data_IF_922345321782
#
_entry.id   IF_922345321782
#
_cell.length_a   1.000
_cell.length_b   1.000
_cell.length_c   1.000
_cell.angle_alpha   90.00
_cell.angle_beta   90.00
_cell.angle_gamma   90.00
#
_symmetry.space_group_name_H-M   'P 1'
#
loop_
_entity.id
_entity.type
_entity.pdbx_description
1 polymer ?
#
# COMPACT_ATOMS: atom_id res chain seq x y z
N UNK A 1 51.04 18.49 -73.07
CA UNK A 1 49.51 18.95 -72.74
C UNK A 1 48.24 17.80 -73.22
N UNK A 2 47.77 17.83 -72.07
CA UNK A 2 46.58 16.95 -71.89
C UNK A 2 45.99 17.54 -70.72
N UNK A 3 45.16 18.48 -71.02
CA UNK A 3 44.32 19.02 -69.55
C UNK A 3 43.04 17.99 -69.16
N UNK A 4 42.78 18.01 -68.16
CA UNK A 4 41.28 17.38 -67.11
C UNK A 4 40.48 18.38 -66.51
N UNK A 5 39.81 18.26 -66.34
CA UNK A 5 38.41 19.59 -65.60
C UNK A 5 38.56 18.78 -64.12
N UNK A 6 38.73 19.98 -63.41
CA UNK A 6 38.21 19.39 -62.01
C UNK A 6 36.78 19.75 -61.95
N UNK A 7 35.69 18.64 -61.41
CA UNK A 7 34.57 19.06 -61.14
C UNK A 7 34.20 19.12 -59.73
N UNK A 8 33.63 19.79 -59.30
CA UNK A 8 33.61 20.59 -58.12
C UNK A 8 32.07 20.55 -57.68
N UNK A 9 31.49 19.24 -56.34
CA UNK A 9 30.44 18.78 -56.23
C UNK A 9 30.20 19.64 -54.87
N UNK A 10 29.50 20.55 -55.42
CA UNK A 10 28.32 21.27 -53.47
C UNK A 10 27.64 20.62 -53.35
N UNK A 11 27.70 19.16 -52.29
CA UNK A 11 26.57 18.94 -51.65
C UNK A 11 26.06 19.80 -50.59
N UNK A 12 24.71 20.31 -50.82
CA UNK A 12 23.97 21.04 -49.77
C UNK A 12 23.20 20.29 -48.82
N UNK A 13 23.98 20.32 -47.53
CA UNK A 13 22.74 19.52 -46.60
C UNK A 13 21.95 20.26 -46.17
N UNK A 14 20.39 19.47 -46.03
CA UNK A 14 19.36 20.06 -46.18
C UNK A 14 19.09 19.78 -44.16
N UNK A 15 19.49 20.60 -43.01
CA UNK A 15 19.06 20.65 -42.02
C UNK A 15 17.28 20.50 -41.71
N UNK A 16 16.82 19.14 -41.74
CA UNK A 16 15.51 19.02 -41.33
C UNK A 16 15.43 18.80 -39.89
N UNK A 17 14.90 20.19 -39.36
CA UNK A 17 14.70 20.44 -38.19
C UNK A 17 13.59 19.40 -37.44
N UNK A 18 14.13 17.97 -36.79
CA UNK A 18 12.84 17.50 -35.94
C UNK A 18 12.91 18.58 -34.55
N UNK A 19 11.63 18.65 -34.90
CA UNK A 19 11.01 19.60 -33.65
C UNK A 19 10.82 17.99 -32.85
N UNK A 20 11.57 17.93 -31.55
CA UNK A 20 11.50 17.19 -30.20
C UNK A 20 10.31 17.90 -29.93
N UNK A 21 8.92 17.10 -29.69
CA UNK A 21 8.60 17.05 -28.53
C UNK A 21 8.97 17.69 -27.25
N UNK A 22 8.26 18.80 -26.55
CA UNK A 22 8.77 18.60 -25.16
C UNK A 22 8.54 17.24 -24.15
N UNK A 23 9.42 16.69 -23.93
CA UNK A 23 9.40 15.58 -23.06
C UNK A 23 8.10 15.65 -21.92
N UNK A 24 7.17 14.80 -22.05
CA UNK A 24 6.56 15.25 -20.31
C UNK A 24 7.46 15.19 -19.40
N UNK A 25 7.57 16.39 -18.50
CA UNK A 25 8.06 16.27 -17.40
C UNK A 25 8.17 15.31 -16.64
N UNK A 26 8.55 14.84 -16.09
CA UNK A 26 8.98 13.54 -15.15
C UNK A 26 7.85 13.89 -13.98
N UNK A 27 7.01 13.36 -13.64
CA UNK A 27 6.35 13.28 -12.21
C UNK A 27 7.45 13.61 -11.19
N UNK A 28 7.63 14.44 -10.37
CA UNK A 28 7.93 14.59 -9.53
C UNK A 28 7.20 13.96 -8.07
N UNK A 29 7.84 13.73 -7.25
CA UNK A 29 7.60 12.79 -5.92
C UNK A 29 6.52 14.19 -5.52
N UNK A 30 6.78 15.33 -5.78
CA UNK A 30 6.00 16.70 -5.28
C UNK A 30 4.50 16.92 -5.74
N UNK A 31 4.53 15.94 -6.72
CA UNK A 31 3.12 16.13 -7.54
C UNK A 31 2.70 14.95 -6.98
N UNK A 32 2.78 13.87 -6.65
CA UNK A 32 1.63 12.90 -5.76
C UNK A 32 2.07 13.35 -4.42
N UNK A 33 2.93 13.89 -3.79
CA UNK A 33 2.46 14.83 -2.15
C UNK A 33 1.22 15.87 -2.49
N UNK A 34 1.39 16.63 -3.53
CA UNK A 34 -0.09 17.33 -3.67
C UNK A 34 -1.52 16.54 -4.03
N UNK A 35 -1.43 15.67 -4.62
CA UNK A 35 -2.17 14.61 -4.87
C UNK A 35 -3.18 14.09 -4.01
N UNK A 36 -2.25 13.41 -2.79
CA UNK A 36 -2.59 12.67 -1.95
C UNK A 36 -2.97 14.16 -0.52
N UNK A 37 -2.65 15.29 -0.36
CA UNK A 37 -2.85 16.19 0.21
C UNK A 37 -4.69 16.58 0.05
N UNK A 38 -4.62 16.84 -1.59
CA UNK A 38 -6.06 16.84 -1.76
C UNK A 38 -6.94 15.43 -1.23
N UNK A 39 -6.58 14.36 -1.64
CA UNK A 39 -7.06 13.25 -0.94
C UNK A 39 -7.76 13.32 0.56
N UNK A 40 -6.80 13.47 1.06
CA UNK A 40 -6.77 13.58 2.41
C UNK A 40 -7.25 14.64 3.13
N UNK A 41 -7.65 16.25 2.31
CA UNK A 41 -8.36 17.39 2.82
C UNK A 41 -9.76 16.87 2.15
N UNK A 42 -10.15 15.57 1.17
CA UNK A 42 -11.27 15.62 0.49
C UNK A 42 -11.89 14.87 1.65
N UNK A 43 -11.19 13.57 2.01
CA UNK A 43 -11.92 12.87 3.03
C UNK A 43 -11.79 13.64 4.69
N UNK A 44 -11.29 14.56 4.95
CA UNK A 44 -11.14 15.19 6.01
C UNK A 44 -10.13 14.78 7.11
N UNK A 45 -9.12 14.81 6.84
CA UNK A 45 -7.51 14.12 6.99
C UNK A 45 -7.34 12.41 7.26
N UNK A 46 -7.89 12.39 6.62
CA UNK A 46 -7.55 10.62 6.28
C UNK A 46 -8.35 10.25 5.00
N UNK A 47 -7.67 9.14 4.58
CA UNK A 47 -8.11 8.50 3.32
C UNK A 47 -9.45 7.37 3.66
N UNK A 48 -9.78 6.97 2.51
CA UNK A 48 -11.22 5.95 2.98
C UNK A 48 -11.16 4.85 2.39
N UNK A 49 -11.67 3.85 2.63
CA UNK A 49 -11.42 2.54 1.73
C UNK A 49 -12.81 2.07 1.49
N UNK A 50 -13.57 1.60 0.34
CA UNK A 50 -14.73 1.14 0.35
C UNK A 50 -14.79 -0.87 -0.11
N UNK A 51 -16.40 -1.11 1.22
CA UNK A 51 -16.25 -2.56 0.99
C UNK A 51 -17.90 -2.99 1.60
N UNK A 52 -17.98 -3.82 1.39
CA UNK A 52 -19.56 -4.82 1.55
C UNK A 52 -20.59 -3.85 0.96
N UNK A 53 -20.05 -2.92 0.31
CA UNK A 53 -21.43 -2.01 -0.03
C UNK A 53 -21.34 -0.53 1.29
N UNK A 54 -19.96 -0.37 2.12
CA UNK A 54 -19.98 0.66 2.97
C UNK A 54 -19.01 1.38 2.90
N UNK A 55 -18.62 2.97 2.97
CA UNK A 55 -17.48 3.22 2.79
C UNK A 55 -16.72 3.41 4.58
N UNK A 56 -15.34 3.36 4.54
CA UNK A 56 -15.09 3.60 5.74
C UNK A 56 -13.63 4.14 5.76
N UNK A 57 -13.24 4.37 7.06
CA UNK A 57 -11.76 5.10 7.48
C UNK A 57 -10.61 4.08 7.04
N UNK A 58 -10.07 4.08 6.24
CA UNK A 58 -8.67 3.06 5.99
C UNK A 58 -7.39 4.33 6.24
N UNK A 59 -7.26 3.64 7.82
CA UNK A 59 -6.34 4.00 8.44
C UNK A 59 -4.76 3.83 8.41
N UNK A 60 -4.87 2.61 7.96
CA UNK A 60 -3.85 1.80 7.11
C UNK A 60 -3.14 2.53 6.31
N UNK A 61 -4.22 3.13 5.11
CA UNK A 61 -3.29 3.43 3.84
C UNK A 61 -3.25 4.96 4.14
N UNK A 62 -3.97 5.70 5.41
CA UNK A 62 -3.99 7.29 5.88
C UNK A 62 -2.49 6.65 5.98
N UNK A 63 -2.22 6.39 7.14
CA UNK A 63 -0.72 5.92 7.41
C UNK A 63 0.21 5.60 6.20
N UNK A 64 0.23 4.79 5.23
CA UNK A 64 0.95 4.93 4.02
C UNK A 64 1.17 6.33 2.92
N UNK A 65 0.37 7.40 3.22
CA UNK A 65 0.40 8.45 2.74
C UNK A 65 0.81 9.14 3.02
N UNK A 66 0.86 9.47 5.02
CA UNK A 66 2.22 10.49 5.74
C UNK A 66 2.90 9.91 5.60
N UNK A 67 3.72 8.72 5.73
CA UNK A 67 4.67 8.34 5.22
C UNK A 67 5.50 8.37 4.06
N UNK A 68 4.34 8.62 3.21
CA UNK A 68 5.15 8.54 1.63
C UNK A 68 5.25 10.03 1.71
N UNK A 69 4.44 10.95 2.03
CA UNK A 69 4.47 12.75 1.94
C UNK A 69 5.67 12.88 2.88
N UNK A 70 5.97 12.59 4.18
CA UNK A 70 7.23 12.79 5.40
C UNK A 70 8.29 12.17 4.52
N UNK A 71 8.69 11.00 3.63
CA UNK A 71 9.81 10.93 2.66
C UNK A 71 10.04 11.38 1.44
N UNK A 72 8.89 12.18 1.14
CA UNK A 72 9.26 13.29 -0.19
C UNK A 72 9.46 14.71 0.16
N UNK A 73 9.31 14.46 1.77
CA UNK A 73 9.78 16.11 2.24
C UNK A 73 9.27 16.99 2.26
N UNK A 74 7.85 17.40 1.63
CA UNK A 74 6.53 18.17 1.58
C UNK A 74 5.25 17.82 1.80
N UNK A 75 4.35 18.95 1.71
CA UNK A 75 3.50 18.20 2.51
C UNK A 75 3.25 18.53 3.70
N UNK A 76 4.04 19.08 4.19
CA UNK A 76 3.81 18.74 5.95
C UNK A 76 2.73 19.23 6.56
N UNK A 77 2.08 20.26 6.48
CA UNK A 77 0.82 20.67 7.35
C UNK A 77 -0.35 20.25 6.97
N UNK A 78 -0.71 18.90 5.65
CA UNK A 78 -1.66 18.09 5.67
C UNK A 78 -1.51 16.77 5.94
N UNK A 79 -0.16 16.16 6.71
CA UNK A 79 0.94 15.29 7.21
C UNK A 79 0.52 15.42 8.52
N UNK A 80 0.63 16.51 9.26
CA UNK A 80 0.40 16.98 10.02
C UNK A 80 -1.01 16.48 10.99
N UNK A 81 -1.81 17.36 9.92
CA UNK A 81 -3.54 17.36 10.37
C UNK A 81 -4.05 15.39 10.26
N UNK A 82 -3.58 15.03 9.07
CA UNK A 82 -3.64 13.38 9.00
C UNK A 82 -3.01 12.58 10.41
N UNK A 83 -1.80 12.70 10.18
CA UNK A 83 -1.04 12.39 11.70
C UNK A 83 -1.95 12.77 13.04
N UNK A 84 -2.17 13.97 13.39
CA UNK A 84 -3.18 14.09 14.48
C UNK A 84 -4.48 13.47 14.29
N UNK A 85 -5.25 13.03 13.32
CA UNK A 85 -6.67 12.23 13.23
C UNK A 85 -6.36 10.36 13.13
N UNK A 86 -5.58 10.15 12.98
CA UNK A 86 -4.49 9.23 13.21
C UNK A 86 -4.20 8.61 14.52
N UNK A 87 -3.74 9.86 15.30
CA UNK A 87 -3.88 9.67 16.74
C UNK A 87 -4.66 9.51 17.42
N UNK A 88 -5.44 10.60 17.18
CA UNK A 88 -6.68 10.23 17.90
C UNK A 88 -7.66 9.17 17.63
N UNK A 89 -7.34 8.11 16.54
CA UNK A 89 -8.18 7.09 16.35
C UNK A 89 -7.43 5.57 16.35
N UNK A 90 -6.30 5.52 16.92
CA UNK A 90 -5.29 4.71 17.35
C UNK A 90 -5.46 3.53 17.32
N UNK A 91 -6.85 3.45 18.60
CA UNK A 91 -7.54 2.05 18.96
C UNK A 91 -8.28 1.79 18.24
N UNK A 92 -8.72 2.38 17.03
CA UNK A 92 -9.61 1.85 15.71
C UNK A 92 -8.75 1.17 14.89
N UNK A 93 -7.42 1.77 14.99
CA UNK A 93 -6.76 0.97 13.85
C UNK A 93 -5.84 -0.14 14.58
N UNK A 94 -4.85 0.07 15.92
CA UNK A 94 -4.81 -1.05 16.64
C UNK A 94 -5.33 -2.08 17.75
N UNK A 95 -6.85 -2.21 17.15
CA UNK A 95 -7.53 -2.79 18.48
C UNK A 95 -8.23 -2.68 19.35
N UNK A 96 -9.80 -2.43 20.02
CA UNK A 96 -10.35 -2.17 20.82
C UNK A 96 -10.96 -2.76 22.01
N UNK A 97 -11.15 -2.75 23.06
CA UNK A 97 -11.64 -3.14 24.15
C UNK A 97 -10.80 -4.66 24.21
N UNK A 98 -11.03 -6.03 23.50
CA UNK A 98 -10.01 -6.72 24.35
C UNK A 98 -9.20 -7.37 23.21
N UNK A 99 -9.86 -6.55 21.82
CA UNK A 99 -8.77 -6.87 20.39
C UNK A 99 -8.04 -6.13 20.72
N UNK A 100 -6.21 -6.80 19.60
CA UNK A 100 -5.15 -5.72 19.65
C UNK A 100 -4.66 -7.02 18.46
N UNK A 101 -4.46 -6.08 17.53
CA UNK A 101 -3.77 -6.58 15.83
C UNK A 101 -2.06 -6.25 16.04
N UNK A 102 -1.41 -7.04 16.05
CA UNK A 102 -0.19 -7.65 15.76
C UNK A 102 0.37 -6.30 14.71
N UNK A 103 0.20 -6.78 13.66
CA UNK A 103 0.46 -6.17 12.09
C UNK A 103 0.19 -4.78 12.13
N UNK A 104 -0.95 -4.16 12.72
CA UNK A 104 -1.46 -2.72 12.76
C UNK A 104 -0.86 -1.83 14.19
N UNK A 105 -0.47 -2.29 14.90
CA UNK A 105 0.43 -2.01 15.94
C UNK A 105 1.73 -2.00 15.74
N UNK A 106 2.43 -2.91 15.07
CA UNK A 106 3.85 -2.70 14.38
C UNK A 106 3.90 -1.69 13.45
N UNK A 107 2.66 -1.55 12.93
CA UNK A 107 2.67 -0.14 11.75
C UNK A 107 2.16 0.78 12.01
N UNK A 108 1.47 1.16 13.01
CA UNK A 108 1.22 2.04 13.77
C UNK A 108 3.13 2.97 14.74
N UNK A 109 3.45 1.95 15.09
CA UNK A 109 4.74 2.23 16.13
C UNK A 109 5.25 2.45 15.09
N UNK A 110 5.88 1.98 13.70
CA UNK A 110 7.07 2.54 12.97
C UNK A 110 5.98 4.03 11.92
N UNK A 111 5.21 4.47 11.89
CA UNK A 111 4.29 5.67 11.92
C UNK A 111 4.51 6.76 13.18
N UNK A 112 4.23 6.39 14.18
CA UNK A 112 4.64 7.14 15.68
C UNK A 112 6.11 7.07 15.37
N UNK A 113 7.06 6.63 15.55
CA UNK A 113 8.35 6.73 14.85
C UNK A 113 8.91 7.86 14.06
N UNK A 114 8.34 8.05 12.80
CA UNK A 114 8.40 9.12 11.53
C UNK A 114 8.15 9.94 12.04
N UNK A 115 7.45 10.28 12.80
CA UNK A 115 6.08 11.47 12.84
C UNK A 115 7.14 11.88 14.27
N UNK A 116 8.17 11.31 14.88
CA UNK A 116 8.60 11.85 15.92
C UNK A 116 8.01 12.01 17.73
N UNK A 117 6.79 11.37 17.07
CA UNK A 117 5.84 11.01 18.50
C UNK A 117 6.17 9.95 19.33
N UNK A 118 5.51 10.05 21.08
CA UNK A 118 5.93 9.48 21.30
C UNK A 118 5.46 8.37 22.06
N UNK A 119 6.16 6.90 21.34
CA UNK A 119 5.62 5.82 21.54
C UNK A 119 5.24 5.06 22.46
N UNK A 120 5.06 5.02 23.47
CA UNK A 120 4.66 5.21 24.76
C UNK A 120 3.22 5.94 25.25
N UNK A 121 2.82 6.92 24.47
CA UNK A 121 1.73 7.98 25.04
C UNK A 121 1.40 8.33 23.60
N UNK A 122 0.50 7.34 23.06
CA UNK A 122 0.19 7.78 21.89
C UNK A 122 -1.78 7.54 21.91
N UNK A 123 -2.05 9.00 22.51
CA UNK A 123 -3.36 9.33 22.90
C UNK A 123 -3.64 8.14 24.23
N UNK A 124 -2.64 7.79 24.79
CA UNK A 124 -2.54 6.87 26.14
C UNK A 124 -2.59 5.81 25.82
N UNK A 125 -2.33 5.01 24.47
CA UNK A 125 -1.33 3.87 24.52
C UNK A 125 -0.45 3.95 24.09
N UNK A 126 0.18 2.92 25.10
CA UNK A 126 1.77 2.37 24.89
C UNK A 126 1.82 1.33 23.64
N UNK A 127 2.37 1.63 22.61
CA UNK A 127 2.01 0.47 21.51
C UNK A 127 3.51 0.37 21.73
N UNK A 128 4.78 0.32 22.44
CA UNK A 128 5.87 -0.18 22.64
C UNK A 128 5.44 -1.43 23.59
N UNK A 129 4.50 -1.30 24.60
CA UNK A 129 4.58 -2.27 25.67
C UNK A 129 3.32 -3.05 24.96
N UNK A 130 2.48 -2.57 23.80
CA UNK A 130 1.17 -3.21 23.81
C UNK A 130 1.93 -4.47 22.32
N UNK A 131 2.89 -4.10 21.68
CA UNK A 131 3.31 -4.74 20.55
C UNK A 131 4.57 -6.01 21.11
N UNK A 132 4.92 -5.69 22.38
CA UNK A 132 5.94 -6.35 23.29
C UNK A 132 4.91 -7.49 24.24
N UNK A 133 3.56 -6.91 24.44
CA UNK A 133 2.73 -8.16 24.86
C UNK A 133 1.80 -8.77 23.97
N UNK A 134 2.69 -8.43 22.55
CA UNK A 134 1.96 -9.98 21.66
C UNK A 134 3.05 -10.83 20.60
N UNK A 135 3.56 -10.65 21.71
CA UNK A 135 5.36 -11.49 21.19
C UNK A 135 5.44 -12.64 21.89
N UNK A 136 4.84 -14.09 20.98
CA UNK A 136 4.99 -15.31 21.57
C UNK A 136 6.78 -15.95 22.06
N UNK A 137 6.55 -16.97 22.53
CA UNK A 137 7.49 -17.50 23.47
C UNK A 137 8.44 -18.04 21.71
N UNK A 138 8.23 -18.08 20.78
CA UNK A 138 9.12 -18.48 19.35
C UNK A 138 9.15 -16.85 18.49
N UNK A 139 8.79 -15.40 19.25
CA UNK A 139 9.15 -14.39 18.74
C UNK A 139 8.03 -13.75 18.04
N UNK A 140 7.18 -14.68 17.71
CA UNK A 140 6.14 -14.29 16.47
C UNK A 140 5.37 -13.11 17.31
N UNK A 141 5.01 -11.81 16.58
CA UNK A 141 3.69 -10.95 17.38
C UNK A 141 2.30 -11.38 16.44
N UNK A 142 1.67 -12.21 17.43
CA UNK A 142 0.45 -12.56 17.32
C UNK A 142 -0.41 -11.59 18.10
N UNK A 143 -1.70 -11.82 16.59
CA UNK A 143 -3.08 -11.01 17.12
C UNK A 143 -3.73 -11.78 18.35
N UNK A 144 -4.10 -10.76 19.29
CA UNK A 144 -5.05 -11.01 20.66
C UNK A 144 -6.51 -10.30 19.95
N UNK A 145 -6.79 -11.89 19.51
CA UNK A 145 -8.42 -11.25 18.72
C UNK A 145 -9.78 -12.69 19.24
N UNK A 146 -10.75 -12.62 19.04
CA UNK A 146 -11.80 -13.94 19.21
C UNK A 146 -11.67 -14.14 18.17
N UNK A 147 -11.46 -13.71 16.83
CA UNK A 147 -11.76 -14.00 16.03
C UNK A 147 -10.68 -14.95 15.17
N UNK A 148 -9.17 -15.15 15.83
CA UNK A 148 -8.31 -15.94 15.33
C UNK A 148 -7.14 -15.02 15.26
N UNK A 149 -5.94 -15.64 14.80
CA UNK A 149 -5.05 -14.67 14.43
C UNK A 149 -4.73 -15.18 12.83
N UNK A 150 -4.56 -12.97 12.98
CA UNK A 150 -4.27 -12.76 11.43
C UNK A 150 -2.95 -11.89 11.24
N UNK A 151 -1.82 -12.48 11.93
CA UNK A 151 -0.44 -12.07 11.64
C UNK A 151 0.32 -12.79 10.76
N UNK A 152 1.14 -11.78 9.76
CA UNK A 152 2.06 -12.56 8.51
C UNK A 152 3.17 -11.58 8.93
N UNK A 153 4.09 -12.30 7.79
CA UNK A 153 5.72 -11.70 7.91
C UNK A 153 5.12 -10.33 7.69
N UNK A 154 4.34 -9.36 6.91
CA UNK A 154 4.72 -7.86 6.97
C UNK A 154 4.13 -7.70 8.56
N UNK A 155 3.34 -7.80 9.06
CA UNK A 155 3.22 -7.31 10.58
C UNK A 155 4.17 -7.61 11.36
N UNK A 156 5.09 -8.54 11.34
CA UNK A 156 6.44 -9.02 11.77
C UNK A 156 7.39 -7.96 11.59
N UNK A 157 7.55 -7.71 10.30
CA UNK A 157 8.61 -6.82 9.63
C UNK A 157 8.18 -5.56 9.91
N UNK A 158 7.12 -5.11 10.05
CA UNK A 158 6.62 -3.58 10.71
C UNK A 158 6.52 -3.46 12.11
N UNK A 159 6.94 -4.53 12.78
CA UNK A 159 7.57 -4.66 14.33
C UNK A 159 8.24 -4.19 14.57
N UNK A 160 9.33 -5.11 13.93
CA UNK A 160 10.66 -5.01 14.41
C UNK A 160 11.56 -3.81 14.09
N UNK A 161 10.89 -3.25 12.87
CA UNK A 161 11.21 -1.72 12.36
C UNK A 161 10.56 -0.91 13.57
N UNK A 162 9.16 -0.73 14.16
CA UNK A 162 8.42 -0.54 14.79
C UNK A 162 9.25 0.23 15.93
N UNK A 163 9.68 -0.94 17.06
CA UNK A 163 11.00 -1.54 18.17
C UNK A 163 12.11 -0.73 17.72
N UNK A 164 12.68 -0.68 16.71
CA UNK A 164 14.10 -0.08 16.46
C UNK A 164 13.66 1.40 16.23
N UNK A 165 12.89 1.83 15.61
CA UNK A 165 12.20 3.19 15.56
C UNK A 165 12.30 4.08 17.11
N UNK A 166 11.57 3.12 17.90
CA UNK A 166 10.88 3.79 19.32
C UNK A 166 12.25 3.10 20.10
N UNK A 167 13.62 3.15 19.74
CA UNK A 167 14.58 2.90 20.49
C UNK A 167 14.72 1.80 21.21
N UNK A 168 13.99 0.45 20.83
CA UNK A 168 13.94 -0.67 21.77
C UNK A 168 14.92 -1.78 20.71
N UNK A 169 15.62 -2.18 21.23
CA UNK A 169 16.52 -3.57 20.27
C UNK A 169 14.82 -4.76 20.10
N UNK A 170 14.58 -5.14 19.59
CA UNK A 170 13.88 -6.40 19.20
C UNK A 170 14.58 -7.61 19.81
N UNK A 171 13.56 -8.43 20.63
CA UNK A 171 14.38 -10.02 20.89
C UNK A 171 14.98 -10.66 19.59
N UNK A 172 16.07 -11.64 20.32
CA UNK A 172 16.44 -12.20 19.61
C UNK A 172 15.18 -12.99 18.47
N UNK A 173 14.41 -13.69 19.51
CA UNK A 173 13.71 -14.93 19.39
C UNK A 173 12.47 -14.12 17.67
N UNK A 174 12.07 -12.92 17.86
CA UNK A 174 11.79 -11.79 16.91
C UNK A 174 12.28 -11.91 15.71
N UNK A 175 13.59 -12.17 16.21
CA UNK A 175 14.29 -11.36 14.41
C UNK A 175 14.45 -12.98 14.03
N UNK A 176 14.92 -14.11 14.70
CA UNK A 176 14.59 -15.20 14.16
C UNK A 176 13.42 -16.08 13.58
N UNK A 177 12.05 -15.04 14.04
CA UNK A 177 10.80 -15.74 13.78
C UNK A 177 10.32 -14.75 12.57
N UNK A 178 11.00 -14.30 11.40
CA UNK A 178 11.12 -13.61 10.67
C UNK A 178 12.20 -14.01 9.50
N UNK A 179 13.00 -14.61 9.86
CA UNK A 179 14.42 -15.29 9.16
C UNK A 179 13.76 -16.69 8.90
N UNK A 180 13.21 -17.49 10.00
CA UNK A 180 12.63 -18.57 9.58
C UNK A 180 11.32 -18.57 8.49
N UNK A 181 11.26 -17.35 7.84
CA UNK A 181 9.93 -17.57 6.80
C UNK A 181 10.95 -16.90 5.33
N UNK A 182 12.06 -17.57 5.33
CA UNK A 182 12.58 -17.39 4.16
C UNK A 182 12.69 -18.90 3.51
N UNK A 183 12.25 -18.37 2.63
CA UNK A 183 12.75 -19.74 1.34
C UNK A 183 13.80 -20.22 0.72
N UNK A 184 13.98 -21.34 0.03
CA UNK A 184 15.24 -21.47 -0.56
C UNK A 184 15.61 -21.12 -1.74
N UNK A 185 14.50 -20.25 -2.21
CA UNK A 185 14.88 -18.98 -3.26
C UNK A 185 15.38 -17.60 -2.88
N UNK A 186 15.64 -17.34 -1.27
CA UNK A 186 15.56 -15.89 -1.09
C UNK A 186 14.45 -15.61 -0.41
N UNK A 187 13.60 -15.77 -0.95
CA UNK A 187 11.84 -14.97 -0.91
C UNK A 187 11.65 -15.21 0.52
N UNK A 188 10.67 -14.36 1.03
CA UNK A 188 9.57 -14.24 2.15
C UNK A 188 8.06 -14.89 1.65
N UNK A 189 7.68 -15.91 2.83
CA UNK A 189 6.25 -16.12 2.90
C UNK A 189 5.65 -14.99 2.74
N UNK A 190 4.16 -14.96 2.62
CA UNK A 190 3.14 -13.85 2.99
C UNK A 190 2.44 -14.34 4.73
N UNK A 191 1.92 -15.16 4.63
CA UNK A 191 0.89 -16.08 6.21
C UNK A 191 1.78 -17.19 6.54
N UNK A 192 1.88 -17.36 7.81
CA UNK A 192 2.27 -18.47 7.83
C UNK A 192 1.92 -19.58 7.52
N UNK A 193 2.75 -20.47 7.51
CA UNK A 193 2.18 -22.12 7.79
C UNK A 193 1.53 -22.64 9.03
N UNK A 194 0.46 -22.89 8.79
CA UNK A 194 -0.61 -23.84 10.22
C UNK A 194 0.65 -24.55 10.80
N UNK A 195 0.39 -24.63 12.67
CA UNK A 195 1.33 -25.48 13.13
C UNK A 195 0.43 -27.05 12.89
N UNK A 196 1.63 -27.54 11.92
CA UNK A 196 1.81 -29.23 12.07
C UNK A 196 1.14 -29.48 10.90
N UNK A 197 0.86 -28.70 9.97
CA UNK A 197 0.40 -29.18 8.53
C UNK A 197 2.00 -29.71 8.26
N UNK A 198 2.19 -30.93 7.62
CA UNK A 198 3.63 -31.13 6.82
C UNK A 198 3.11 -31.19 5.78
N UNK A 199 4.22 -30.61 4.55
CA UNK A 199 4.08 -30.44 3.08
C UNK A 199 3.61 -28.93 2.68
N UNK A 200 3.11 -28.09 3.71
CA UNK A 200 3.12 -27.06 3.28
C UNK A 200 4.30 -26.68 2.14
N UNK A 201 4.32 -25.87 1.09
CA UNK A 201 5.13 -25.18 -0.20
C UNK A 201 5.39 -23.99 0.49
N UNK A 202 7.15 -23.56 0.77
CA UNK A 202 7.12 -22.49 1.34
C UNK A 202 6.90 -21.30 -0.19
N UNK A 203 5.73 -20.71 -0.73
CA UNK A 203 5.56 -19.66 -1.68
C UNK A 203 6.07 -18.65 -1.01
N UNK A 204 7.37 -17.89 -1.29
CA UNK A 204 7.75 -16.17 -1.65
C UNK A 204 6.83 -15.42 -2.25
N UNK A 205 6.52 -14.80 -1.41
CA UNK A 205 5.96 -12.95 -1.91
C UNK A 205 6.62 -12.19 -1.87
N UNK A 206 6.51 -10.84 -3.11
CA UNK A 206 7.36 -10.09 -3.46
C UNK A 206 7.04 -9.00 -2.23
N UNK A 207 5.72 -8.60 -1.36
CA UNK A 207 5.84 -7.43 -0.56
C UNK A 207 6.57 -7.57 0.66
N UNK A 208 6.12 -9.44 1.16
CA UNK A 208 6.45 -9.72 2.61
C UNK A 208 8.00 -9.84 2.08
N UNK A 209 8.73 -10.13 1.26
CA UNK A 209 10.54 -9.97 1.25
C UNK A 209 10.58 -8.61 0.87
N UNK A 210 10.02 -7.63 0.05
CA UNK A 210 10.40 -6.53 0.00
C UNK A 210 10.45 -5.87 1.29
N UNK A 211 9.78 -6.24 2.26
CA UNK A 211 9.34 -5.14 3.80
C UNK A 211 10.29 -6.25 4.81
N UNK A 212 10.73 -7.63 4.37
CA UNK A 212 11.19 -8.19 5.59
C UNK A 212 13.13 -7.34 5.33
N UNK A 213 13.21 -7.21 4.42
CA UNK A 213 14.95 -6.95 3.60
C UNK A 213 14.62 -5.18 4.14
N UNK A 214 13.46 -4.66 4.69
CA UNK A 214 13.86 -3.20 5.40
C UNK A 214 13.37 -3.50 6.65
N UNK A 215 13.39 -4.59 7.39
CA UNK A 215 13.53 -4.94 8.70
C UNK A 215 14.42 -5.88 8.81
N UNK A 216 15.48 -6.45 8.13
CA UNK A 216 16.31 -7.38 8.65
C UNK A 216 17.28 -6.44 8.32
N UNK A 217 17.85 -5.22 7.77
CA UNK A 217 18.82 -4.02 7.33
C UNK A 217 18.28 -3.20 8.46
N UNK A 218 17.50 -2.97 9.11
CA UNK A 218 17.22 -2.30 10.20
C UNK A 218 17.71 -2.40 11.73
N UNK A 219 17.87 -3.90 11.57
CA UNK A 219 18.10 -4.65 12.75
C UNK A 219 19.81 -4.88 12.30
N UNK A 220 19.86 -4.96 11.26
CA UNK A 220 21.48 -4.91 10.89
C UNK A 220 22.08 -6.68 11.07
N UNK A 221 22.94 -6.86 10.12
CA UNK A 221 24.02 -8.39 10.86
C UNK A 221 22.94 -9.30 9.80
N UNK A 222 22.21 -9.12 9.17
CA UNK A 222 21.52 -10.15 7.77
C UNK A 222 21.71 -9.50 6.69
N UNK A 223 23.31 -9.49 6.15
CA UNK A 223 23.25 -9.18 4.72
C UNK A 223 23.27 -10.36 3.85
N UNK A 224 23.50 -11.53 4.22
CA UNK A 224 23.41 -12.54 3.64
C UNK A 224 21.51 -12.95 3.27
N UNK A 225 21.23 -13.10 3.67
CA UNK A 225 19.42 -12.82 3.68
C UNK A 225 18.52 -11.66 2.94
N UNK A 226 19.26 -10.77 3.17
CA UNK A 226 19.16 -9.17 2.52
C UNK A 226 19.24 -9.61 1.37
N UNK A 227 20.65 -10.00 0.91
CA UNK A 227 21.28 -10.20 -0.48
C UNK A 227 20.41 -11.49 -1.28
N UNK A 228 20.09 -12.56 -0.57
CA UNK A 228 19.44 -13.30 -1.13
C UNK A 228 17.92 -12.90 -1.47
N UNK A 229 17.08 -12.13 -0.50
CA UNK A 229 15.79 -11.35 -0.65
C UNK A 229 15.71 -10.62 -2.40
N UNK A 230 17.12 -9.80 -2.33
CA UNK A 230 16.99 -9.13 -2.96
C UNK A 230 17.51 -9.79 -4.84
N UNK A 231 17.78 -10.95 -4.97
CA UNK A 231 18.00 -11.77 -5.79
C UNK A 231 16.50 -11.98 -6.05
N UNK A 232 15.77 -13.03 -5.36
CA UNK A 232 14.28 -13.22 -5.23
C UNK A 232 13.41 -12.14 -6.54
N UNK A 233 13.39 -10.75 -5.76
CA UNK A 233 13.02 -9.63 -6.15
C UNK A 233 13.50 -9.09 -7.41
N UNK A 234 15.13 -9.52 -7.56
CA UNK A 234 15.21 -9.13 -9.71
C UNK A 234 14.77 -10.64 -10.16
N UNK A 235 14.60 -11.49 -9.74
CA UNK A 235 14.21 -12.57 -10.72
C UNK A 235 12.67 -12.43 -10.51
N UNK A 236 11.81 -11.75 -10.01
CA UNK A 236 10.16 -11.61 -10.38
C UNK A 236 10.60 -9.88 -10.76
N UNK A 237 11.45 -9.48 -11.07
CA UNK A 237 11.38 -8.14 -11.83
C UNK A 237 11.03 -8.27 -13.51
N UNK A 238 10.10 -7.58 -13.68
CA UNK A 238 9.86 -7.96 -15.04
C UNK A 238 10.55 -7.13 -16.25
N UNK A 239 10.10 -7.06 -17.56
CA UNK A 239 11.09 -6.16 -18.52
C UNK A 239 10.73 -5.12 -18.70
N UNK A 240 9.80 -4.27 -17.50
CA UNK A 240 9.22 -3.00 -18.02
C UNK A 240 9.97 -2.49 -16.85
N UNK A 241 10.26 -3.16 -15.86
CA UNK A 241 10.61 -2.93 -14.35
C UNK A 241 10.13 -2.91 -13.14
N UNK A 242 8.52 -3.36 -13.40
CA UNK A 242 7.90 -3.61 -12.26
C UNK A 242 7.99 -4.92 -11.44
N UNK A 243 7.32 -5.11 -10.15
CA UNK A 243 7.22 -6.14 -9.64
C UNK A 243 6.16 -6.51 -9.41
N UNK A 244 5.71 -7.68 -9.11
CA UNK A 244 3.78 -8.01 -8.90
C UNK A 244 4.09 -8.60 -7.23
N UNK A 245 2.70 -8.71 -6.60
CA UNK A 245 2.49 -8.95 -5.11
C UNK A 245 2.58 -10.99 -5.25
N UNK A 246 2.20 -11.06 -4.37
CA UNK A 246 1.69 -12.57 -4.40
C UNK A 246 0.55 -13.23 -5.31
N UNK A 247 0.11 -14.72 -4.66
CA UNK A 247 -0.67 -15.26 -5.09
C UNK A 247 -2.44 -14.54 -6.15
N UNK A 248 -2.16 -13.01 -5.22
CA UNK A 248 -3.74 -12.57 -5.95
C UNK A 248 -3.12 -11.55 -7.15
N UNK A 249 -2.57 -11.01 -6.49
CA UNK A 249 -1.16 -9.28 -7.54
C UNK A 249 -0.61 -10.15 -8.49
N UNK A 250 0.00 -11.23 -8.74
CA UNK A 250 1.41 -11.28 -9.39
C UNK A 250 1.78 -10.81 -10.64
N UNK A 251 0.74 -10.04 -11.48
CA UNK A 251 0.79 -8.91 -12.50
C UNK A 251 1.90 -7.59 -11.86
N UNK A 252 2.54 -7.10 -12.04
CA UNK A 252 3.45 -5.86 -12.00
C UNK A 252 2.89 -4.40 -11.75
N UNK A 253 2.58 -4.29 -10.43
CA UNK A 253 1.60 -3.22 -10.04
C UNK A 253 2.58 -2.33 -9.38
N UNK A 254 1.93 -1.10 -9.05
CA UNK A 254 2.85 0.13 -8.69
C UNK A 254 2.98 0.38 -6.63
N UNK A 255 2.13 -0.45 -6.52
CA UNK A 255 2.40 -0.85 -4.92
C UNK A 255 3.77 -1.60 -4.59
N UNK A 256 3.49 -2.84 -5.35
CA UNK A 256 5.04 -4.25 -5.02
C UNK A 256 6.01 -3.25 -5.58
N UNK A 257 5.99 -2.80 -6.89
CA UNK A 257 6.93 -1.98 -7.25
C UNK A 257 8.05 -0.83 -6.50
N UNK A 258 6.61 -0.46 -5.55
CA UNK A 258 7.11 0.89 -4.46
C UNK A 258 8.08 0.07 -3.34
N UNK A 259 7.23 -1.36 -3.00
CA UNK A 259 8.08 -1.61 -1.78
C UNK A 259 9.10 -1.90 -2.41
N UNK A 260 9.48 -2.94 -3.91
CA UNK A 260 10.83 -3.84 -4.12
C UNK A 260 11.85 -2.31 -4.77
N UNK A 261 11.18 -0.99 -4.94
CA UNK A 261 12.04 -0.17 -5.66
C UNK A 261 13.40 0.07 -3.85
N UNK A 262 12.57 -0.19 -2.81
CA UNK A 262 12.98 0.49 -1.42
C UNK A 262 14.40 -0.50 -1.01
N UNK A 263 13.34 -1.85 -1.28
CA UNK A 263 14.19 -2.78 -0.87
C UNK A 263 15.63 -3.17 -1.68
N UNK A 264 15.94 -2.84 -3.65
CA UNK A 264 16.82 -3.02 -3.96
C UNK A 264 17.95 -1.74 -3.61
N UNK A 265 17.19 -0.08 -2.96
CA UNK A 265 18.13 0.67 -2.78
C UNK A 265 18.88 0.08 -1.18
N UNK A 266 18.11 -0.72 -0.49
CA UNK A 266 19.02 -1.44 0.89
C UNK A 266 20.64 -2.34 0.26
N UNK A 267 19.94 -3.25 -0.56
CA UNK A 267 20.49 -4.25 -0.86
C UNK A 267 21.76 -4.14 -2.41
N UNK A 268 22.04 -2.67 -2.12
CA UNK A 268 22.65 -2.21 -3.12
C UNK A 268 22.41 -2.67 -5.17
N UNK A 269 20.94 -2.57 -5.19
CA UNK A 269 20.78 -3.14 -6.58
C UNK A 269 20.48 -2.16 -7.30
N UNK A 270 21.25 -1.08 -7.67
CA UNK A 270 21.06 0.78 -8.33
C UNK A 270 20.41 0.24 -9.30
N UNK A 271 20.74 -1.05 -10.61
CA UNK A 271 20.28 -1.19 -11.76
C UNK A 271 18.72 -1.53 -11.48
N UNK A 272 18.23 -2.62 -10.61
CA UNK A 272 17.16 -2.96 -10.44
C UNK A 272 16.35 -2.01 -9.92
N UNK A 273 16.36 -1.22 -8.99
CA UNK A 273 16.25 -0.10 -8.41
C UNK A 273 15.52 1.31 -9.63
N UNK A 274 16.30 1.17 -10.51
CA UNK A 274 16.52 1.90 -11.48
C UNK A 274 15.44 2.30 -12.69
N UNK A 275 15.23 0.77 -12.84
CA UNK A 275 13.87 0.04 -13.89
C UNK A 275 12.65 -0.07 -12.75
N UNK A 276 12.76 -0.35 -11.47
CA UNK A 276 11.75 0.23 -11.12
C UNK A 276 10.94 1.65 -10.44
N UNK A 277 11.87 2.26 -10.68
CA UNK A 277 11.72 3.97 -10.62
C UNK A 277 11.34 4.32 -12.10
N UNK A 278 11.48 3.75 -13.08
CA UNK A 278 11.09 3.90 -14.63
C UNK A 278 9.74 3.36 -14.99
N UNK A 279 9.42 1.71 -14.13
CA UNK A 279 7.86 1.79 -13.82
C UNK A 279 6.97 2.67 -13.35
N UNK A 280 7.44 3.00 -11.98
CA UNK A 280 6.55 4.15 -11.26
C UNK A 280 6.38 5.11 -12.05
N UNK A 281 7.28 5.89 -12.39
CA UNK A 281 7.46 7.06 -13.31
C UNK A 281 6.17 7.16 -14.48
N UNK A 282 6.35 5.54 -15.35
CA UNK A 282 5.51 5.64 -16.30
C UNK A 282 4.02 5.14 -16.12
N UNK A 283 3.61 5.06 -14.59
CA UNK A 283 2.21 4.79 -14.17
C UNK A 283 1.58 6.42 -13.56
N UNK A 284 3.11 7.24 -13.21
CA UNK A 284 1.95 8.31 -12.73
C UNK A 284 1.60 9.70 -13.55
N UNK A 285 0.42 10.04 -13.49
CA UNK A 285 -0.56 10.60 -14.18
C UNK A 285 -0.14 11.97 -14.49
N UNK A 286 -0.47 12.61 -15.51
CA UNK A 286 -0.28 13.68 -15.77
C UNK A 286 -0.84 15.35 -15.99
N UNK A 287 -0.77 16.40 -16.18
CA UNK A 287 -1.88 17.06 -16.89
C UNK A 287 -2.83 16.97 -18.17
N UNK A 288 -3.03 15.98 -18.61
CA UNK A 288 -3.78 15.25 -19.62
C UNK A 288 -5.16 14.44 -18.52
N UNK A 289 -4.79 14.33 -17.17
CA UNK A 289 -5.75 13.55 -16.83
C UNK A 289 -6.07 14.72 -15.13
N UNK A 290 -6.09 15.73 -15.48
CA UNK A 290 -6.42 16.98 -14.40
C UNK A 290 -7.03 16.78 -12.88
N UNK A 291 -7.73 16.45 -12.89
CA UNK A 291 -8.52 15.67 -11.33
C UNK A 291 -7.53 14.65 -10.78
N UNK A 292 -6.73 14.14 -11.04
CA UNK A 292 -6.00 13.16 -10.97
C UNK A 292 -4.24 13.77 -10.91
N UNK A 293 -4.04 14.43 -11.19
CA UNK A 293 -2.73 14.60 -11.65
C UNK A 293 -1.60 14.10 -10.54
N UNK A 294 -0.28 13.85 -10.38
CA UNK A 294 0.31 13.49 -9.76
C UNK A 294 0.04 11.61 -8.87
N UNK A 295 -1.20 11.43 -9.21
CA UNK A 295 -1.50 9.97 -8.86
C UNK A 295 -0.83 9.01 -9.94
N UNK A 296 -0.78 7.87 -8.77
CA UNK A 296 0.21 6.81 -9.88
C UNK A 296 -1.12 5.49 -9.75
N UNK A 297 -1.43 5.51 -11.32
CA UNK A 297 -1.79 4.33 -11.74
C UNK A 297 -1.49 3.13 -11.09
N UNK A 298 -2.25 2.34 -10.54
CA UNK A 298 -1.70 0.87 -10.26
C UNK A 298 -1.09 -0.20 -11.25
N UNK A 299 -1.26 -0.20 -12.09
CA UNK A 299 -0.87 -0.82 -13.31
C UNK A 299 -1.20 -0.24 -14.64
N UNK A 300 -0.45 -0.87 -15.97
CA UNK A 300 -0.75 0.08 -17.42
C UNK A 300 -1.77 0.13 -17.77
N UNK A 301 -2.53 -1.04 -17.32
CA UNK A 301 -4.12 -1.34 -17.98
C UNK A 301 -4.86 -0.12 -17.52
N UNK A 302 -4.84 0.08 -16.28
CA UNK A 302 -5.57 1.04 -15.07
C UNK A 302 -4.98 2.89 -15.83
N UNK A 303 -3.68 2.56 -16.01
CA UNK A 303 -3.22 3.30 -16.77
C UNK A 303 -3.09 3.91 -18.25
N UNK A 304 -3.54 3.38 -18.56
CA UNK A 304 -4.18 3.07 -20.05
C UNK A 304 -5.34 3.52 -20.64
N UNK A 305 -6.67 3.39 -19.29
CA UNK A 305 -7.73 3.75 -19.56
C UNK A 305 -8.21 4.74 -18.99
N UNK A 306 -7.45 5.94 -18.19
CA UNK A 306 -7.43 7.65 -17.76
C UNK A 306 -7.63 7.78 -19.22
N UNK A 307 -7.80 9.09 -18.51
CA UNK A 307 -8.39 10.65 -19.44
C UNK A 307 -9.01 11.92 -19.25
N UNK A 308 -9.04 12.91 -19.77
CA UNK A 308 -9.44 14.19 -18.89
C UNK A 308 -10.86 14.26 -18.26
N UNK A 309 -11.34 13.57 -17.69
CA UNK A 309 -12.85 12.97 -17.02
C UNK A 309 -12.34 12.05 -16.05
N UNK A 310 -11.37 11.51 -16.36
CA UNK A 310 -11.10 10.49 -14.91
C UNK A 310 -11.03 11.69 -13.67
N UNK A 311 -12.02 11.06 -12.85
CA UNK A 311 -12.17 11.32 -11.59
C UNK A 311 -10.85 10.48 -10.77
N UNK A 312 -11.08 10.90 -9.45
CA UNK A 312 -9.80 10.29 -8.32
C UNK A 312 -10.75 8.77 -7.93
N UNK A 313 -10.05 7.82 -7.96
CA UNK A 313 -10.42 6.40 -6.93
C UNK A 313 -10.09 5.68 -5.85
N UNK A 314 -10.21 4.30 -5.20
CA UNK A 314 -10.01 4.50 -3.92
C UNK A 314 -8.65 3.21 -4.18
N UNK A 315 -8.11 2.96 -5.87
CA UNK A 315 -7.39 1.90 -6.52
C UNK A 315 -6.49 3.12 -6.71
N UNK A 316 -6.02 4.10 -7.52
CA UNK A 316 -5.56 5.25 -7.66
C UNK A 316 -4.57 6.21 -6.29
N UNK A 317 -5.62 6.24 -5.57
CA UNK A 317 -5.05 6.78 -4.54
C UNK A 317 -4.61 5.77 -3.24
N UNK A 318 -5.13 4.58 -3.43
CA UNK A 318 -4.18 3.27 -2.85
C UNK A 318 -2.66 3.19 -3.33
N UNK A 319 -2.80 3.29 -4.57
CA UNK A 319 -1.29 2.99 -5.09
C UNK A 319 -0.21 4.08 -5.67
N UNK A 320 -0.99 5.35 -4.88
CA UNK A 320 0.05 6.91 -4.77
C UNK A 320 0.31 6.49 -3.42
N UNK A 321 -0.23 6.43 -2.23
CA UNK A 321 -0.37 6.22 -1.13
C UNK A 321 1.06 5.24 -0.50
N UNK A 322 1.27 4.13 -1.36
CA UNK A 322 1.90 2.99 -1.57
C UNK A 322 3.26 2.90 -2.34
N UNK A 323 2.93 3.14 -3.31
CA UNK A 323 4.35 3.22 -4.35
C UNK A 323 5.58 4.79 -3.89
N UNK A 324 4.97 5.77 -2.84
CA UNK A 324 5.86 7.20 -3.09
C UNK A 324 6.74 6.76 -2.23
N UNK A 325 6.61 5.73 -0.97
CA UNK A 325 7.77 5.41 -0.63
C UNK A 325 8.94 4.99 -1.25
N UNK A 326 8.11 4.20 -2.45
CA UNK A 326 9.33 3.62 -3.08
C UNK A 326 9.92 4.44 -4.57
N UNK A 327 8.96 5.61 -4.59
CA UNK A 327 9.62 6.93 -5.43
C UNK A 327 10.42 7.38 -5.12
N UNK A 328 10.73 8.34 -3.60
CA UNK A 328 11.60 8.22 -2.56
C UNK A 328 12.93 7.70 -2.59
N UNK A 329 12.41 6.64 -2.18
CA UNK A 329 13.91 5.19 -1.86
C UNK A 329 14.17 5.92 -0.68
N UNK A 330 13.69 5.86 0.06
CA UNK A 330 13.54 6.06 1.82
C UNK A 330 12.97 4.86 2.56
N UNK A 331 13.24 4.59 3.26
CA UNK A 331 13.07 3.00 4.03
C UNK A 331 11.94 3.34 5.09
N UNK A 332 11.26 2.51 5.58
CA UNK A 332 10.06 2.49 6.62
C UNK A 332 10.72 3.13 7.85
N UNK A 333 12.27 2.64 7.99
CA UNK A 333 13.39 3.02 9.55
C UNK A 333 13.91 4.16 9.35
N UNK A 334 13.85 4.50 7.62
CA UNK A 334 14.52 5.63 7.93
C UNK A 334 13.66 7.02 7.50
N UNK A 335 12.19 7.09 7.37
CA UNK A 335 11.63 8.11 7.33
C UNK A 335 11.76 8.86 8.70
N UNK A 336 11.66 10.38 8.40
CA UNK A 336 11.92 11.43 9.51
C UNK A 336 11.09 12.66 8.73
N UNK A 337 10.46 13.34 9.35
CA UNK A 337 9.58 14.61 9.44
C UNK A 337 10.33 15.89 10.11
N UNK A 338 11.67 15.64 9.82
CA UNK A 338 12.95 16.56 10.66
C UNK A 338 13.02 16.70 8.97
N UNK A 339 12.27 18.17 9.14
CA UNK A 339 13.17 18.89 7.79
C UNK A 339 12.00 19.07 6.80
N UNK A 340 10.84 18.83 7.17
CA UNK A 340 9.89 18.62 6.21
C UNK A 340 9.02 19.78 6.20
N UNK A 341 8.95 20.08 4.77
CA UNK A 341 8.21 21.80 4.46
C UNK A 341 6.96 21.14 4.87
N UNK A 342 6.39 22.58 5.27
CA UNK A 342 4.57 22.62 5.80
C UNK A 342 3.92 22.73 4.33
N UNK A 343 4.09 23.68 3.57
CA UNK A 343 3.56 23.46 2.50
C UNK A 343 3.73 22.46 1.40
N UNK A 344 1.91 21.98 0.70
CA UNK A 344 1.91 21.24 -0.06
C UNK A 344 2.56 21.84 -1.19
N UNK A 345 2.89 21.03 -2.18
CA UNK A 345 2.99 21.46 -3.40
C UNK A 345 1.87 21.63 -4.09
N UNK A 346 2.24 22.48 -5.43
CA UNK A 346 1.15 23.04 -6.10
C UNK A 346 1.24 22.32 -7.88
N UNK A 347 0.25 21.67 -7.86
CA UNK A 347 0.08 20.95 -9.65
C UNK A 347 -0.57 22.66 -10.22
N UNK A 348 0.08 22.86 -11.50
CA UNK A 348 -0.74 23.52 -12.02
C UNK A 348 -0.59 23.22 -13.81
N UNK A 349 -2.23 22.63 -13.85
CA UNK A 349 -2.39 22.13 -14.92
C UNK A 349 -3.18 22.76 -16.35
N UNK A 350 -3.45 24.29 -15.35
CA UNK A 350 -4.02 25.41 -16.55
C UNK A 350 -2.61 25.67 -17.95
N UNK A 351 -1.26 26.00 -16.94
CA UNK A 351 -0.07 26.29 -17.90
C UNK A 351 0.23 25.22 -19.30
N UNK A 352 -0.50 24.24 -19.00
CA UNK A 352 -0.38 22.79 -20.10
C UNK A 352 -1.37 23.31 -21.77
N UNK A 353 -2.25 24.52 -21.36
CA UNK A 353 -3.34 25.04 -22.49
C UNK A 353 -3.09 26.30 -23.10
N UNK A 354 -1.51 26.10 -24.10
CA UNK A 354 -1.61 27.60 -24.08
C UNK A 354 -0.31 27.58 -25.34
N UNK A 355 -1.54 27.06 -26.67
CA UNK A 355 -0.85 27.60 -27.96
C UNK A 355 -1.02 29.21 -28.00
N UNK A 356 -0.16 30.10 -27.91
CA UNK A 356 -0.36 31.72 -28.28
C UNK A 356 -0.83 32.09 -29.33
N UNK A 357 -1.93 32.42 -29.60
CA UNK A 357 -3.05 32.76 -30.87
C UNK A 357 -3.88 34.31 -30.04
N UNK A 358 -4.24 35.21 -30.56
CA UNK A 358 -4.68 36.55 -29.57
C UNK A 358 -6.09 36.70 -29.58
N UNK A 359 -6.65 37.38 -28.47
CA UNK A 359 -7.96 37.56 -28.23
C UNK A 359 -8.26 38.87 -29.77
N UNK A 360 -10.33 38.44 -29.81
CA UNK A 360 -10.88 39.09 -29.25
C UNK A 360 -12.34 38.53 -29.21
N UNK A 361 -12.86 38.77 -27.70
CA UNK A 361 -14.72 39.18 -28.20
C UNK A 361 -15.53 38.69 -26.63
N UNK A 362 -15.97 39.79 -25.81
CA UNK A 362 -16.80 39.91 -24.66
C UNK A 362 -17.93 39.07 -25.46
N UNK A 363 -19.12 38.52 -24.86
CA UNK A 363 -20.43 38.92 -24.25
C UNK A 363 -21.11 37.81 -23.63
N UNK A 364 -21.47 37.79 -22.38
CA UNK A 364 -22.44 37.45 -21.46
C UNK A 364 -23.99 37.34 -22.16
N UNK A 365 -24.71 36.88 -21.76
CA UNK A 365 -25.98 37.25 -20.33
C UNK A 365 -26.43 36.08 -19.60
N UNK A 366 -26.99 36.28 -18.43
CA UNK A 366 -27.77 35.45 -17.34
C UNK A 366 -28.98 34.67 -17.39
N UNK A 367 -29.10 33.86 -17.02
CA UNK A 367 -30.38 33.73 -16.12
C UNK A 367 -30.56 32.65 -15.07
N UNK A 368 -31.44 33.03 -14.40
CA UNK A 368 -31.26 32.12 -13.23
C UNK A 368 -33.03 31.13 -12.95
N UNK A 369 -32.25 29.88 -11.88
CA UNK A 369 -33.84 29.59 -10.88
C UNK A 369 -33.41 28.29 -10.39
N UNK A 370 -33.77 28.30 -8.83
CA UNK A 370 -33.99 26.88 -8.11
C UNK A 370 -34.65 25.97 -8.29
N UNK A 371 -34.39 24.52 -7.80
CA UNK A 371 -35.75 23.92 -6.63
C UNK A 371 -35.03 22.35 -6.55
N UNK A 372 -34.63 22.24 -4.81
CA UNK A 372 -35.19 21.76 -3.99
C UNK A 372 -35.71 20.05 -3.70
N UNK A 373 -35.07 19.57 -2.43
CA UNK A 373 -35.70 18.95 -1.81
C UNK A 373 -35.64 17.01 -1.93
N UNK A 374 -35.34 16.29 -0.64
CA UNK A 374 -35.47 16.28 0.71
C UNK A 374 -35.18 15.34 1.56
N UNK A 375 -35.28 14.83 2.58
CA UNK A 375 -34.47 13.90 3.09
C UNK A 375 -35.28 12.29 2.95
N UNK A 376 -34.16 11.78 3.96
CA UNK A 376 -34.44 9.90 3.69
C UNK A 376 -33.15 9.37 4.58
N UNK A 377 -33.37 9.40 6.03
CA UNK A 377 -31.84 8.83 6.88
C UNK A 377 -32.77 7.50 6.93
N UNK A 378 -31.70 6.47 7.35
CA UNK A 378 -32.25 5.18 7.62
C UNK A 378 -30.91 4.39 8.24
N UNK A 379 -30.58 4.11 9.62
CA UNK A 379 -29.88 3.48 10.67
C UNK A 379 -29.50 2.21 10.03
N UNK A 380 -28.60 1.46 10.00
CA UNK A 380 -28.66 0.08 10.21
C UNK A 380 -27.19 -0.62 10.43
N UNK A 381 -27.04 -0.98 11.58
CA UNK A 381 -25.59 -1.04 12.39
C UNK A 381 -24.66 -2.41 11.99
N UNK A 382 -23.67 -2.04 11.40
CA UNK A 382 -23.11 -3.10 10.39
C UNK A 382 -21.30 -3.61 11.75
N UNK A 383 -21.22 -4.99 12.04
CA UNK A 383 -19.69 -5.15 12.99
C UNK A 383 -18.58 -4.22 12.23
N UNK A 384 -17.83 -4.43 13.26
CA UNK A 384 -16.54 -3.75 13.40
C UNK A 384 -15.91 -4.32 11.63
N UNK A 385 -15.55 -3.47 10.71
CA UNK A 385 -14.48 -3.99 9.29
C UNK A 385 -13.54 -4.00 10.51
N UNK A 386 -12.50 -4.92 10.25
CA UNK A 386 -10.74 -5.15 10.69
C UNK A 386 -9.95 -3.98 9.58
N UNK A 387 -8.93 -3.40 10.16
CA UNK A 387 -8.09 -2.77 9.61
C UNK A 387 -7.32 -3.40 9.11
N UNK A 388 -7.12 -2.76 7.63
CA UNK A 388 -6.45 -3.37 6.61
C UNK A 388 -5.20 -3.06 6.74
N UNK A 389 -4.31 -4.20 6.88
CA UNK A 389 -2.46 -3.75 7.04
C UNK A 389 -1.86 -4.66 5.69
N UNK A 390 -1.74 -3.24 5.41
CA UNK A 390 -0.84 -3.22 3.54
C UNK A 390 -1.98 -3.97 2.68
N UNK A 391 -2.95 -3.85 2.21
CA UNK A 391 -3.58 -4.64 0.83
C UNK A 391 -2.94 -4.07 -0.11
N UNK A 392 -2.29 -4.54 -0.79
CA UNK A 392 -1.79 -4.85 -2.06
C UNK A 392 -3.01 -4.86 -3.36
N UNK A 393 -3.54 -5.76 -3.54
CA UNK A 393 -4.50 -6.00 -3.98
C UNK A 393 -5.10 -4.76 -4.80
N UNK A 394 -5.39 -4.56 -5.72
CA UNK A 394 -6.08 -3.64 -6.72
C UNK A 394 -7.35 -4.18 -6.42
N UNK A 395 -8.70 -3.57 -5.85
CA UNK A 395 -9.65 -3.97 -5.86
C UNK A 395 -10.97 -4.40 -7.19
N UNK A 396 -10.40 -5.42 -7.44
CA UNK A 396 -10.99 -5.56 -8.94
C UNK A 396 -12.66 -6.19 -8.53
N UNK A 397 -13.64 -5.20 -7.71
CA UNK A 397 -15.17 -5.66 -8.29
C UNK A 397 -15.81 -6.40 -9.62
N UNK A 398 -15.38 -7.45 -9.53
CA UNK A 398 -16.08 -8.39 -10.69
C UNK A 398 -16.64 -9.45 -10.45
N UNK A 399 -18.15 -9.45 -9.97
CA UNK A 399 -19.31 -10.61 -9.22
C UNK A 399 -18.79 -11.79 -10.11
N UNK A 400 -18.34 -12.59 -9.08
CA UNK A 400 -18.71 -14.43 -10.12
C UNK A 400 -19.32 -15.01 -8.54
N UNK A 401 -20.75 -14.95 -8.48
CA UNK A 401 -21.35 -15.26 -7.00
C UNK A 401 -21.29 -17.22 -7.58
N UNK A 402 -20.54 -17.45 -6.53
CA UNK A 402 -20.50 -18.58 -5.57
C UNK A 402 -20.21 -18.44 -4.16
N UNK A 403 -21.46 -19.39 -3.84
CA UNK A 403 -21.27 -19.11 -2.21
C UNK A 403 -20.51 -20.36 -1.60
N UNK A 404 -19.41 -20.02 -1.24
CA UNK A 404 -18.14 -20.95 -0.36
C UNK A 404 -19.19 -20.74 1.35
N UNK A 405 -19.68 -21.92 1.42
CA UNK A 405 -20.33 -22.20 2.62
C UNK A 405 -19.36 -21.62 4.26
N UNK A 406 -19.85 -21.02 4.79
CA UNK A 406 -19.60 -21.10 6.31
C UNK A 406 -20.33 -22.01 7.24
N UNK A 407 -19.42 -23.40 6.94
CA UNK A 407 -19.92 -25.07 7.20
C UNK A 407 -19.50 -25.26 9.01
N UNK A 408 -20.03 -23.70 10.18
CA UNK A 408 -20.12 -24.04 11.44
C UNK A 408 -20.47 -25.26 12.04
N UNK A 409 -19.61 -26.78 12.43
CA UNK A 409 -20.30 -28.04 13.00
C UNK A 409 -20.50 -27.93 14.54
N UNK A 410 -22.20 -27.63 14.23
CA UNK A 410 -22.49 -27.17 16.23
C UNK A 410 -23.87 -27.68 16.29
N UNK A 411 -24.93 -28.23 16.55
CA UNK A 411 -25.98 -29.07 16.92
C UNK A 411 -26.97 -28.44 16.50
N UNK A 412 -27.96 -29.20 16.30
CA UNK A 412 -29.70 -28.82 16.77
C UNK A 412 -30.58 -29.47 16.11
N UNK A 413 -30.97 -30.92 15.98
CA UNK A 413 -31.94 -31.50 15.26
C UNK A 413 -32.96 -31.65 15.98
N UNK A 414 -34.30 -31.05 16.16
CA UNK A 414 -34.99 -31.33 16.94
C UNK A 414 -36.80 -30.74 15.88
N UNK A 415 -37.12 -31.40 14.91
CA UNK A 415 -38.71 -31.77 14.89
C UNK A 415 -39.17 -33.02 14.38
N UNK A 416 -39.35 -33.62 14.82
CA UNK A 416 -40.45 -34.06 15.32
C UNK A 416 -42.39 -34.70 14.64
N UNK A 417 -42.12 -35.59 14.61
CA UNK A 417 -43.44 -36.69 13.87
C UNK A 417 -43.54 -37.07 12.87
N UNK A 418 -43.57 -38.39 12.76
CA UNK A 418 -43.93 -39.91 13.64
C UNK A 418 -43.90 -40.99 12.55
N UNK A 419 -44.65 -42.25 12.97
CA UNK A 419 -45.80 -42.80 13.96
C UNK A 419 -45.92 -44.34 14.39
N UNK A 420 -46.42 -44.59 15.42
CA UNK A 420 -46.95 -46.10 15.82
C UNK A 420 -45.79 -46.66 16.13
N UNK A 421 -46.02 -47.71 17.60
CA UNK A 421 -46.04 -49.02 17.53
C UNK A 421 -44.98 -49.76 18.62
N UNK A 422 -44.54 -49.81 19.66
CA UNK A 422 -44.48 -51.01 20.71
C UNK A 422 -44.41 -52.41 20.37
N UNK A 423 -43.34 -52.82 21.16
CA UNK A 423 -43.52 -53.36 22.43
C UNK A 423 -42.10 -54.19 23.23
N UNK A 424 -42.29 -53.97 24.50
CA UNK A 424 -41.88 -55.00 25.41
C UNK A 424 -40.65 -55.30 25.80
N UNK A 425 -40.23 -54.62 27.50
CA UNK A 425 -39.43 -55.08 27.98
C UNK A 425 -38.34 -56.19 28.18
N UNK A 426 -37.59 -55.81 28.73
CA UNK A 426 -37.04 -56.30 29.74
C UNK A 426 -36.67 -57.95 30.01
N UNK A 427 -35.06 -58.73 29.94
CA UNK A 427 -34.22 -59.53 30.54
C UNK A 427 -33.16 -59.49 30.05
N UNK A 428 -32.28 -58.59 30.78
CA UNK A 428 -31.17 -59.70 31.52
C UNK A 428 -30.60 -60.74 31.76
N UNK A 429 -29.60 -60.97 31.95
CA UNK A 429 -28.81 -61.78 32.24
C UNK A 429 -27.61 -62.57 30.70
N UNK A 430 -26.12 -62.71 31.22
CA UNK A 430 -25.09 -63.42 31.00
C UNK A 430 -25.17 -64.20 29.65
N UNK A 431 -24.33 -64.28 28.71
CA UNK A 431 -22.89 -64.38 28.80
C UNK A 431 -21.88 -63.40 28.07
#
# INVERSE_FOLDING_TARGET
MRSLPTLALTASIGVVGLALAPAASAASPDDSVAYLAAELEAGGDRLTGSGGGQTFDDLGLTIDAVLGMTAAGTGGDASAAAADYLVANVTAYTGAGDEIYASATGKMLTFTGARGLNPKDVNGVDLVAQLQGLEQANGQFTDQSEYGDFSNTLGQSFGLIGLKRAGVNPSTESVESLLSQQCSDGGFVLDYPDEGEEGVECVSDPDATSLAVQALDAVGGHDTEVQSAATFLEDNQDGAGGVGGGTSTEASNANSTGLASVAFGLAGRDAARSKALGYLESLTLGCETPQVAGGIAYDQASFDAMGADSESDAITTRATAQALIGVTGTSYAAVTNEGQAAATPVIDCDSASTPTDPEPGTSEPTDEAEQTGDDGQSDDASAPVRPGVVQTDGGSAAGSSTPMLLGGAGLGVLAAGAILVARRRLAEQRH
#
